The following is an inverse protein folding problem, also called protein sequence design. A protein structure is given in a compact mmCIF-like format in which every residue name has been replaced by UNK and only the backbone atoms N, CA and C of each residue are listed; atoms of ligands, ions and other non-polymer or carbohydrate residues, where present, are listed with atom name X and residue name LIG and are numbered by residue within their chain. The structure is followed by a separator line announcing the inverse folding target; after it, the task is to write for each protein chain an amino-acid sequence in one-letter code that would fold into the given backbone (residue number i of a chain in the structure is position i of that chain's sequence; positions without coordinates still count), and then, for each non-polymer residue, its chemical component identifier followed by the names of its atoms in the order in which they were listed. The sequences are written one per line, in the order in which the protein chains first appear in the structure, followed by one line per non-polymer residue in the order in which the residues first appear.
data_IF_800794797307
#
_entry.id   IF_800794797307
#
_cell.length_a   1.000
_cell.length_b   1.000
_cell.length_c   1.000
_cell.angle_alpha   90.00
_cell.angle_beta   90.00
_cell.angle_gamma   90.00
#
_symmetry.space_group_name_H-M   'P 1'
#
loop_
_entity.id
_entity.type
_entity.pdbx_description
1 polymer ?
#
# COMPACT_ATOMS: atom_id res chain seq x y z
N UNK A 1 12.03 2.18 21.40
CA UNK A 1 11.83 1.07 20.70
C UNK A 1 12.60 1.54 19.11
N UNK A 2 13.34 0.50 18.68
CA UNK A 2 14.06 0.60 17.56
C UNK A 2 13.37 -0.41 16.31
N UNK A 3 12.85 0.08 15.05
CA UNK A 3 11.84 -0.37 14.12
C UNK A 3 12.89 -0.01 12.79
N UNK A 4 12.89 -1.68 12.25
CA UNK A 4 12.74 -1.90 10.65
C UNK A 4 11.83 -1.80 10.05
N UNK A 5 11.62 -1.38 8.86
CA UNK A 5 10.22 -1.55 8.07
C UNK A 5 10.95 -2.33 6.73
N UNK A 6 10.37 -3.35 6.56
CA UNK A 6 11.71 -3.82 5.09
C UNK A 6 10.04 -4.16 4.00
N UNK A 7 9.34 -2.80 4.56
CA UNK A 7 8.48 -2.55 3.05
C UNK A 7 8.18 -1.33 2.67
N UNK A 8 7.74 -0.32 1.41
CA UNK A 8 7.56 0.59 1.29
C UNK A 8 6.15 1.20 1.74
N UNK A 9 5.38 0.35 1.84
CA UNK A 9 3.83 0.39 2.31
C UNK A 9 3.50 0.07 3.83
N UNK A 10 4.63 -0.37 4.55
CA UNK A 10 4.90 -0.03 5.86
C UNK A 10 5.76 1.27 6.65
N UNK A 11 6.70 1.35 5.61
CA UNK A 11 7.26 2.72 6.02
C UNK A 11 6.44 4.05 5.62
N UNK A 12 5.43 4.03 4.97
CA UNK A 12 4.36 5.16 4.56
C UNK A 12 3.44 4.97 5.49
N UNK A 13 2.78 3.98 6.20
CA UNK A 13 1.79 3.52 7.71
C UNK A 13 3.22 4.29 8.65
N UNK A 14 4.26 3.62 9.19
CA UNK A 14 4.86 4.28 10.54
C UNK A 14 4.97 5.96 10.16
N UNK A 15 5.07 6.60 8.91
CA UNK A 15 5.28 7.91 8.80
C UNK A 15 3.87 8.48 9.44
N UNK A 16 2.45 8.33 8.42
CA UNK A 16 1.06 8.62 9.26
C UNK A 16 1.10 8.47 10.73
N UNK A 17 1.65 7.10 10.96
CA UNK A 17 1.68 7.07 12.54
C UNK A 17 2.42 7.90 13.40
N UNK A 18 3.10 8.68 12.88
CA UNK A 18 3.98 9.76 13.24
C UNK A 18 5.42 9.01 14.00
N UNK A 19 5.69 7.52 13.56
CA UNK A 19 6.64 6.52 13.97
C UNK A 19 7.80 6.78 13.61
N UNK A 20 8.39 8.12 12.65
CA UNK A 20 9.39 8.46 11.84
C UNK A 20 11.02 8.39 12.43
N UNK A 21 10.99 8.79 13.28
CA UNK A 21 12.22 8.86 14.36
C UNK A 21 12.65 7.66 15.19
N UNK A 22 11.18 6.22 15.09
CA UNK A 22 11.80 5.02 15.56
C UNK A 22 12.37 4.47 14.56
N UNK A 23 12.62 4.39 13.11
CA UNK A 23 12.75 3.21 11.86
C UNK A 23 14.33 3.89 11.76
N UNK A 24 14.57 3.06 12.32
CA UNK A 24 16.43 2.27 12.19
C UNK A 24 16.98 2.03 10.79
N UNK A 25 16.13 1.62 9.74
CA UNK A 25 16.44 1.31 8.97
C UNK A 25 15.17 1.11 7.81
N UNK A 26 14.96 1.02 6.57
CA UNK A 26 14.06 0.21 5.50
C UNK A 26 14.44 -0.56 4.42
N UNK A 27 13.61 -1.42 3.73
CA UNK A 27 14.06 -1.48 2.44
C UNK A 27 14.64 -0.79 1.17
N UNK A 28 14.53 -0.35 -0.02
CA UNK A 28 15.68 -0.11 -0.91
C UNK A 28 14.52 0.89 -1.54
N UNK A 29 12.79 0.61 -1.11
CA UNK A 29 12.10 0.95 -2.35
C UNK A 29 11.46 2.22 -1.06
N UNK A 30 11.70 1.58 -0.01
CA UNK A 30 10.93 3.20 1.12
C UNK A 30 11.52 4.32 0.53
N UNK A 31 10.64 4.66 -0.27
CA UNK A 31 11.22 6.34 -0.60
C UNK A 31 9.80 7.82 -0.02
N UNK A 32 8.77 7.18 0.00
CA UNK A 32 7.58 8.03 0.50
C UNK A 32 7.95 7.92 1.95
N UNK A 33 7.20 9.03 2.56
CA UNK A 33 7.73 10.81 2.07
C UNK A 33 8.88 10.86 1.68
N UNK A 34 9.39 11.96 1.10
CA UNK A 34 10.58 12.13 0.54
C UNK A 34 11.61 11.83 1.67
N UNK A 35 11.18 12.58 3.10
CA UNK A 35 12.08 12.22 4.42
C UNK A 35 12.54 10.94 4.79
N UNK A 36 11.49 9.93 4.62
CA UNK A 36 12.09 7.93 4.01
C UNK A 36 13.60 7.93 3.75
N UNK A 37 13.49 8.73 2.84
CA UNK A 37 14.55 8.49 1.79
C UNK A 37 16.16 8.55 2.36
N UNK A 38 16.09 9.19 3.40
CA UNK A 38 17.60 9.79 4.34
C UNK A 38 17.77 8.84 5.55
N UNK A 39 16.34 7.70 5.79
CA UNK A 39 16.95 6.68 6.32
C UNK A 39 18.26 5.57 5.94
N UNK A 40 18.31 5.07 6.78
CA UNK A 40 19.64 3.88 5.96
C UNK A 40 18.74 2.53 5.36
N UNK A 41 19.64 2.05 4.56
CA UNK A 41 18.77 0.99 4.10
C UNK A 41 19.45 -0.18 4.12
N UNK A 42 18.84 -1.35 4.50
CA UNK A 42 19.09 -2.81 4.41
C UNK A 42 19.99 -3.03 3.53
N UNK A 43 21.18 -4.05 3.41
CA UNK A 43 21.49 -4.33 2.18
C UNK A 43 21.21 -6.29 2.33
N UNK A 44 21.14 -6.40 1.67
CA UNK A 44 20.90 -7.87 1.06
C UNK A 44 19.78 -8.55 2.69
N UNK A 45 19.07 -7.54 3.02
CA UNK A 45 18.08 -8.55 4.14
C UNK A 45 18.83 -8.20 5.57
N UNK A 46 19.94 -7.99 5.51
CA UNK A 46 20.77 -8.04 6.93
C UNK A 46 20.23 -6.82 8.30
N UNK A 47 19.03 -7.01 8.20
CA UNK A 47 18.71 -5.95 9.66
C UNK A 47 19.19 -6.18 10.47
N UNK A 48 20.25 -7.12 11.09
CA UNK A 48 21.38 -7.06 12.56
C UNK A 48 22.17 -6.73 12.52
N UNK A 49 22.61 -5.56 11.45
CA UNK A 49 23.75 -4.00 12.04
C UNK A 49 22.97 -3.43 12.20
N UNK A 50 21.49 -3.06 12.73
CA UNK A 50 20.67 -1.89 12.94
C UNK A 50 20.18 -1.56 14.64
N UNK A 51 20.34 -2.85 15.39
CA UNK A 51 20.02 -2.94 16.70
C UNK A 51 18.01 -2.55 16.79
N UNK A 52 17.97 -3.55 15.96
CA UNK A 52 16.17 -3.24 15.62
C UNK A 52 15.79 -3.95 16.67
N UNK A 53 14.67 -3.19 17.66
CA UNK A 53 13.52 -4.22 18.33
C UNK A 53 12.39 -5.08 17.84
N UNK A 54 12.45 -4.66 16.87
CA UNK A 54 10.78 -4.76 15.91
C UNK A 54 11.21 -5.00 14.50
N UNK A 55 10.70 -5.93 13.74
CA UNK A 55 10.70 -5.63 12.33
C UNK A 55 9.64 -5.73 11.39
N UNK A 56 9.04 -5.15 10.37
CA UNK A 56 8.34 -5.48 9.84
C UNK A 56 7.98 -5.90 8.43
N UNK A 57 7.74 -6.61 8.38
CA UNK A 57 7.34 -7.64 6.95
C UNK A 57 6.19 -7.35 6.47
N UNK A 58 5.87 -7.25 4.88
CA UNK A 58 4.72 -7.17 4.19
C UNK A 58 4.53 -7.93 2.78
N UNK A 59 4.29 -8.82 2.71
CA UNK A 59 3.82 -9.75 2.16
C UNK A 59 4.39 -11.06 1.94
N UNK A 60 3.11 -12.34 1.02
CA UNK A 60 3.60 -13.48 1.18
C UNK A 60 4.93 -13.85 0.59
N UNK A 61 5.30 -13.16 -0.39
CA UNK A 61 7.04 -13.66 -0.75
C UNK A 61 8.15 -13.15 0.12
N UNK A 62 7.64 -12.75 1.32
CA UNK A 62 8.70 -12.77 2.37
C UNK A 62 8.62 -13.44 3.35
N UNK A 63 7.59 -14.72 3.17
CA UNK A 63 7.84 -15.88 3.94
C UNK A 63 9.47 -16.38 3.99
N UNK A 64 9.91 -16.15 3.36
CA UNK A 64 11.26 -17.09 3.44
C UNK A 64 11.99 -16.13 4.38
N UNK A 65 12.29 -14.85 4.32
CA UNK A 65 12.68 -13.67 4.65
C UNK A 65 12.39 -13.93 6.35
N UNK A 66 10.69 -13.95 6.82
CA UNK A 66 10.15 -14.41 8.00
C UNK A 66 11.03 -15.70 8.39
N UNK A 67 10.95 -16.45 7.84
CA UNK A 67 11.24 -18.13 8.70
C UNK A 67 13.22 -18.01 8.72
N UNK A 68 13.91 -17.36 7.86
CA UNK A 68 15.18 -16.92 8.26
C UNK A 68 15.43 -16.12 9.67
N UNK A 69 14.35 -14.92 10.08
CA UNK A 69 14.45 -14.01 11.21
C UNK A 69 13.88 -14.66 12.44
N UNK A 70 13.20 -15.82 12.12
CA UNK A 70 12.64 -16.62 13.09
C UNK A 70 13.95 -17.16 14.27
N UNK A 71 13.61 -16.73 15.62
CA UNK A 71 14.97 -17.07 16.48
C UNK A 71 15.73 -16.00 16.66
N UNK A 72 15.60 -14.98 15.39
CA UNK A 72 16.43 -14.08 16.24
C UNK A 72 15.78 -13.07 17.77
N UNK A 73 16.77 -12.29 18.14
CA UNK A 73 17.02 -11.41 19.09
C UNK A 73 15.59 -10.45 19.39
N UNK A 74 15.24 -10.23 17.81
CA UNK A 74 14.20 -9.33 17.87
C UNK A 74 12.75 -9.88 17.48
N UNK A 75 11.70 -9.38 17.91
CA UNK A 75 10.23 -9.75 17.50
C UNK A 75 10.05 -9.06 15.72
N UNK A 76 9.60 -10.08 15.10
CA UNK A 76 8.87 -9.72 14.01
C UNK A 76 7.34 -9.63 13.57
N UNK A 77 7.08 -8.43 13.12
CA UNK A 77 5.38 -8.95 12.62
C UNK A 77 5.14 -8.68 10.99
N UNK A 78 4.64 -9.57 10.52
CA UNK A 78 4.51 -9.88 9.37
C UNK A 78 3.02 -9.89 9.22
N UNK A 79 2.90 -8.96 7.60
CA UNK A 79 1.50 -9.11 7.34
C UNK A 79 1.04 -9.42 5.82
N UNK A 80 -0.06 -9.79 5.26
CA UNK A 80 0.02 -10.24 3.84
C UNK A 80 -1.76 -9.72 3.67
N UNK A 81 -1.74 -8.74 3.27
CA UNK A 81 -3.80 -8.45 3.54
C UNK A 81 -3.56 -8.54 2.15
N UNK A 82 -5.12 -8.87 1.85
CA UNK A 82 -5.58 -9.56 0.89
C UNK A 82 -6.56 -8.62 0.42
N UNK A 83 -7.32 -7.86 0.85
CA UNK A 83 -8.42 -6.92 0.94
C UNK A 83 -8.00 -5.51 1.18
N UNK A 84 -8.95 -4.35 1.15
CA UNK A 84 -8.94 -2.88 1.78
C UNK A 84 -9.18 -3.04 3.29
N UNK A 85 -10.46 -3.90 3.69
CA UNK A 85 -10.18 -4.04 4.89
C UNK A 85 -9.57 -4.48 6.00
N UNK A 86 -8.44 -5.58 5.33
CA UNK A 86 -7.25 -6.21 5.73
C UNK A 86 -6.20 -5.41 6.02
N UNK A 87 -6.15 -3.98 4.99
CA UNK A 87 -5.13 -3.35 5.34
C UNK A 87 -5.23 -2.04 6.29
N UNK A 88 -6.66 -1.75 6.39
CA UNK A 88 -7.08 -1.26 8.05
C UNK A 88 -7.17 -2.05 9.00
N UNK A 89 -7.31 -3.10 9.25
CA UNK A 89 -6.90 -4.13 10.56
C UNK A 89 -5.65 -4.33 10.39
N UNK A 90 -4.64 -4.24 9.59
CA UNK A 90 -3.34 -4.11 9.62
C UNK A 90 -2.45 -3.05 10.43
N UNK A 91 -3.10 -1.85 10.13
CA UNK A 91 -2.81 -0.01 10.06
C UNK A 91 -3.53 -0.46 12.20
N UNK A 92 -4.51 -0.60 12.28
CA UNK A 92 -4.98 -1.15 13.73
C UNK A 92 -3.81 -1.74 13.82
N UNK A 93 -3.49 -2.81 14.15
CA UNK A 93 -2.68 -3.85 14.26
C UNK A 93 -1.34 -3.01 14.57
N UNK A 94 -0.48 -2.50 13.94
CA UNK A 94 0.86 -1.63 14.17
C UNK A 94 0.19 -0.72 15.34
N UNK A 95 -0.62 0.12 14.79
CA UNK A 95 -1.27 1.05 16.28
C UNK A 95 -1.09 0.60 17.29
N UNK A 96 -1.29 -0.98 17.75
CA UNK A 96 -1.73 -1.47 18.93
C UNK A 96 -0.34 -1.87 18.93
N UNK A 97 0.67 -2.65 18.52
CA UNK A 97 1.87 -2.91 18.83
C UNK A 97 2.79 -1.58 19.10
N UNK A 98 2.51 -0.47 18.22
CA UNK A 98 3.38 0.69 18.68
C UNK A 98 2.65 1.42 19.71
N UNK A 99 1.84 1.07 20.64
CA UNK A 99 0.90 2.00 21.32
C UNK A 99 0.45 3.19 20.60
N UNK A 100 0.12 3.55 19.75
CA UNK A 100 -0.90 4.90 18.86
C UNK A 100 -2.10 4.46 18.42
N UNK A 101 -3.17 3.64 19.07
CA UNK A 101 -3.93 2.92 18.58
C UNK A 101 -4.96 4.64 17.52
N UNK A 102 -4.92 5.44 18.76
CA UNK A 102 -5.89 6.57 18.38
C UNK A 102 -5.05 7.45 16.84
N UNK A 103 -3.81 7.46 16.62
CA UNK A 103 -3.15 7.47 15.13
C UNK A 103 -3.76 6.88 13.87
N UNK A 104 -3.91 5.61 14.35
CA UNK A 104 -4.33 4.72 13.95
C UNK A 104 -5.44 4.66 13.32
N UNK A 105 -6.11 4.26 14.66
CA UNK A 105 -7.95 4.70 14.39
C UNK A 105 -7.98 6.09 13.65
N UNK A 106 -7.15 7.42 13.36
CA UNK A 106 -7.47 8.47 12.63
C UNK A 106 -6.97 8.11 11.51
N UNK A 107 -6.21 7.64 11.04
CA UNK A 107 -5.49 6.91 9.68
C UNK A 107 -6.67 6.35 8.73
N UNK A 108 -6.92 5.23 9.55
CA UNK A 108 -8.01 4.47 9.05
C UNK A 108 -9.77 4.92 8.35
N UNK A 109 -9.57 5.86 9.65
CA UNK A 109 -11.06 6.68 9.51
C UNK A 109 -10.87 8.18 8.17
N UNK A 110 -9.44 8.51 8.07
CA UNK A 110 -9.27 9.12 6.91
C UNK A 110 -9.57 8.81 5.57
N UNK A 111 -8.78 7.25 5.47
CA UNK A 111 -8.87 6.53 4.17
C UNK A 111 -10.15 5.90 3.98
N UNK A 112 -10.79 5.51 5.12
CA UNK A 112 -12.28 5.33 4.50
C UNK A 112 -13.31 6.34 3.86
N UNK A 113 -12.76 7.45 4.83
CA UNK A 113 -13.77 9.14 4.21
C UNK A 113 -13.26 8.98 2.62
N UNK A 114 -11.83 8.76 2.25
CA UNK A 114 -11.17 9.25 1.43
C UNK A 114 -11.50 8.52 0.09
N UNK A 115 -11.99 7.00 0.29
CA UNK A 115 -12.41 5.99 -0.31
C UNK A 115 -13.83 6.09 -0.85
N UNK A 116 -14.40 6.26 0.13
CA UNK A 116 -15.70 6.55 0.50
C UNK A 116 -16.39 7.91 -0.75
N UNK A 117 -15.56 9.06 -0.48
CA UNK A 117 -15.90 10.30 -1.49
C UNK A 117 -15.81 10.04 -2.92
N UNK A 118 -14.75 8.66 -3.14
CA UNK A 118 -14.14 8.63 -4.04
C UNK A 118 -15.82 7.71 -5.12
N UNK A 119 -15.69 6.83 -3.92
CA UNK A 119 -17.13 6.15 -4.38
C UNK A 119 -18.38 6.59 -4.96
N UNK A 120 -19.11 7.78 -3.98
CA UNK A 120 -19.72 8.59 -4.32
C UNK A 120 -19.34 9.29 -5.99
N UNK A 121 -18.62 9.87 -6.43
CA UNK A 121 -18.33 10.74 -7.45
C UNK A 121 -18.10 9.68 -8.52
N UNK A 122 -18.02 8.63 -8.26
CA UNK A 122 -17.62 7.02 -9.44
C UNK A 122 -19.10 6.67 -9.51
N UNK A 123 -20.06 6.88 -8.84
CA UNK A 123 -21.45 6.85 -9.06
C UNK A 123 -22.29 7.70 -10.05
N UNK A 124 -21.40 9.20 -10.54
CA UNK A 124 -22.06 9.92 -11.40
C UNK A 124 -21.27 9.81 -12.91
N UNK A 125 -20.75 8.83 -13.11
CA UNK A 125 -20.06 8.42 -14.02
C UNK A 125 -21.07 7.62 -15.37
N UNK A 126 -21.34 8.11 -16.62
CA UNK A 126 -22.26 7.81 -17.39
C UNK A 126 -22.22 6.57 -17.48
N UNK A 127 -21.06 6.01 -17.79
CA UNK A 127 -21.06 4.48 -17.50
C UNK A 127 -19.60 3.79 -17.18
N UNK A 128 -19.85 2.69 -16.77
CA UNK A 128 -18.62 2.25 -16.17
C UNK A 128 -17.76 1.39 -17.53
N UNK A 129 -16.08 1.77 -16.84
CA UNK A 129 -15.10 1.32 -18.19
C UNK A 129 -14.42 0.50 -17.42
N UNK A 130 -14.15 -0.47 -18.11
CA UNK A 130 -12.91 -1.48 -18.13
C UNK A 130 -11.02 -1.28 -18.45
N UNK A 131 -10.55 -1.36 -17.14
CA UNK A 131 -9.32 -1.02 -17.07
C UNK A 131 -8.66 -1.95 -17.36
N UNK A 132 -7.19 -2.24 -17.55
CA UNK A 132 -6.07 -2.79 -17.30
C UNK A 132 -5.13 -2.19 -16.68
N UNK A 133 -4.76 -2.97 -15.37
CA UNK A 133 -3.84 -2.85 -14.55
C UNK A 133 -2.28 -3.20 -14.80
N UNK A 134 -1.32 -3.43 -15.73
CA UNK A 134 -0.05 -4.44 -15.54
C UNK A 134 0.75 -4.13 -14.69
N UNK A 135 1.16 -5.76 -14.32
CA UNK A 135 2.31 -5.49 -13.46
C UNK A 135 1.52 -5.14 -11.92
N UNK A 136 0.79 -5.31 -11.48
CA UNK A 136 -0.33 -5.09 -10.33
C UNK A 136 -0.84 -6.06 -9.61
N UNK A 137 -0.11 -7.24 -8.91
CA UNK A 137 -0.32 -8.67 -8.32
C UNK A 137 -1.29 -8.24 -6.95
N UNK A 138 -1.36 -7.20 -6.76
CA UNK A 138 -1.76 -7.31 -5.61
C UNK A 138 -3.44 -7.24 -5.77
N UNK A 139 -4.21 -8.02 -4.55
CA UNK A 139 -5.16 -8.81 -4.70
C UNK A 139 -6.07 -7.27 -4.43
N UNK A 140 -5.96 -6.63 -3.71
CA UNK A 140 -6.79 -5.09 -3.22
C UNK A 140 -7.08 -4.15 -4.32
N UNK A 141 -6.07 -4.45 -5.22
CA UNK A 141 -6.27 -3.24 -6.49
C UNK A 141 -7.67 -3.28 -7.37
N UNK A 142 -8.31 -4.40 -7.57
CA UNK A 142 -9.71 -4.82 -8.22
C UNK A 142 -11.00 -3.90 -6.90
N UNK A 143 -10.35 -3.90 -5.85
CA UNK A 143 -11.59 -3.11 -4.89
C UNK A 143 -11.39 -1.72 -5.57
N UNK A 144 -10.17 -1.30 -5.10
CA UNK A 144 -9.81 0.23 -5.53
C UNK A 144 -10.28 0.46 -7.04
N UNK A 145 -10.04 -0.39 -7.92
CA UNK A 145 -10.52 0.37 -9.00
C UNK A 145 -12.48 0.31 -9.11
N UNK A 146 -12.49 -0.90 -8.36
CA UNK A 146 -14.39 -0.60 -8.84
C UNK A 146 -14.74 0.40 -7.79
N UNK A 147 -14.22 0.62 -6.44
CA UNK A 147 -14.32 2.30 -5.74
C UNK A 147 -14.13 3.11 -6.93
N UNK A 148 -13.49 3.20 -7.82
CA UNK A 148 -13.13 4.22 -8.62
C UNK A 148 -14.21 4.28 -9.91
N UNK A 149 -14.89 3.48 -9.67
CA UNK A 149 -15.97 3.17 -10.77
C UNK A 149 -15.73 2.11 -12.05
N UNK A 150 -14.50 1.47 -11.64
CA UNK A 150 -14.19 0.55 -13.31
C UNK A 150 -14.64 -0.72 -12.66
N UNK A 151 -15.05 -1.44 -14.26
CA UNK A 151 -16.07 -2.88 -13.66
C UNK A 151 -15.13 -3.51 -14.16
N UNK A 152 -13.93 -4.14 -14.70
CA UNK A 152 -13.20 -5.03 -15.02
C UNK A 152 -11.39 -4.57 -14.84
N UNK A 153 -11.25 -4.83 -14.21
CA UNK A 153 -9.20 -5.14 -14.01
C UNK A 153 -8.91 -6.13 -14.77
N UNK A 154 -8.64 -6.09 -16.16
CA UNK A 154 -8.36 -7.54 -16.63
C UNK A 154 -6.62 -7.88 -16.79
N UNK A 155 -6.52 -9.30 -17.24
CA UNK A 155 -5.02 -9.70 -17.38
C UNK A 155 -3.98 -9.24 -18.21
N UNK A 156 -2.46 -9.25 -18.01
CA UNK A 156 -2.33 -9.15 -18.98
C UNK A 156 -2.38 -10.28 -20.51
N UNK A 157 -2.89 -11.06 -20.39
CA UNK A 157 -3.35 -11.87 -21.54
C UNK A 157 -4.74 -11.38 -22.18
N UNK A 158 -5.18 -9.93 -21.34
CA UNK A 158 -6.45 -9.40 -22.28
C UNK A 158 -5.85 -7.99 -22.71
N UNK A 159 -4.42 -7.78 -22.17
CA UNK A 159 -3.60 -6.47 -22.69
C UNK A 159 -4.06 -6.22 -24.05
N UNK A 160 -3.77 -6.61 -25.23
CA UNK A 160 -4.42 -6.18 -26.61
C UNK A 160 -5.86 -5.55 -26.74
N UNK A 161 -6.92 -6.29 -25.47
CA UNK A 161 -8.37 -5.67 -26.17
C UNK A 161 -8.36 -4.68 -24.95
N UNK A 162 -7.14 -3.88 -24.33
CA UNK A 162 -7.34 -2.35 -23.11
C UNK A 162 -6.67 -1.79 -24.08
N UNK A 163 -5.91 -2.05 -24.76
CA UNK A 163 -4.81 -1.34 -25.88
C UNK A 163 -5.56 -0.38 -26.60
N UNK A 164 -7.25 -0.76 -26.63
CA UNK A 164 -7.74 -0.44 -27.97
C UNK A 164 -8.77 0.89 -27.57
N UNK A 165 -8.88 1.13 -26.00
CA UNK A 165 -9.65 2.07 -25.63
C UNK A 165 -9.15 3.72 -24.79
N UNK A 166 -8.41 4.47 -25.84
CA UNK A 166 -7.44 5.39 -25.76
C UNK A 166 -6.51 5.54 -25.23
N UNK A 167 -5.47 3.96 -24.98
CA UNK A 167 -4.40 3.71 -24.79
C UNK A 167 -3.73 4.45 -23.85
N UNK A 168 -3.78 5.25 -22.76
CA UNK A 168 -3.20 5.58 -21.80
C UNK A 168 -2.33 4.45 -20.13
N UNK A 169 -1.27 4.52 -20.38
CA UNK A 169 -0.32 3.67 -19.23
C UNK A 169 -0.22 4.84 -17.98
N UNK A 170 -1.36 4.03 -17.00
CA UNK A 170 -1.10 4.26 -15.43
C UNK A 170 0.14 3.81 -14.72
N UNK A 171 0.98 4.66 -13.85
CA UNK A 171 1.35 3.94 -13.14
C UNK A 171 0.41 3.59 -11.76
N UNK A 172 1.19 2.36 -11.80
CA UNK A 172 0.67 1.74 -10.47
C UNK A 172 1.32 1.85 -9.10
N UNK A 173 2.19 2.63 -9.31
CA UNK A 173 2.73 2.51 -7.33
C UNK A 173 2.13 3.11 -6.73
N UNK A 174 1.15 3.80 -7.22
CA UNK A 174 0.30 4.64 -5.89
C UNK A 174 -0.78 2.99 -5.36
N UNK A 175 -1.02 2.08 -6.48
CA UNK A 175 -2.20 1.09 -6.30
C UNK A 175 -1.03 -0.31 -5.56
N UNK A 176 0.04 -0.40 -5.85
CA UNK A 176 1.12 -1.19 -5.12
C UNK A 176 1.27 -1.38 -3.28
N UNK A 177 1.06 0.04 -2.86
CA UNK A 177 1.38 0.17 -1.91
C UNK A 177 0.22 -0.20 -0.80
N UNK A 178 0.19 -0.87 -0.14
CA UNK A 178 -0.97 -0.90 1.08
C UNK A 178 -1.14 -0.01 2.35
N UNK A 179 -1.69 0.88 1.86
CA UNK A 179 -1.48 1.79 3.24
C UNK A 179 -2.74 3.38 3.00
N UNK A 180 -2.39 4.74 3.51
CA UNK A 180 -2.80 5.48 2.83
C UNK A 180 -3.02 6.60 1.45
N UNK A 181 -1.96 5.77 0.86
CA UNK A 181 -1.86 6.01 -0.36
C UNK A 181 -2.58 5.85 -1.48
N UNK A 182 -3.38 4.33 -0.99
CA UNK A 182 -4.48 3.94 -1.66
C UNK A 182 -5.37 4.92 -2.17
N UNK A 183 -6.12 6.01 -1.08
CA UNK A 183 -6.38 7.16 -1.97
C UNK A 183 -6.60 8.15 -2.81
N UNK A 184 -5.07 8.01 -3.03
CA UNK A 184 -4.72 8.91 -4.07
C UNK A 184 -4.35 8.05 -5.61
N UNK A 185 -4.53 7.15 -5.59
CA UNK A 185 -4.47 5.82 -6.30
C UNK A 185 -5.76 5.39 -6.71
N UNK A 186 -6.93 5.48 -5.81
CA UNK A 186 -8.28 5.47 -6.01
C UNK A 186 -8.55 6.65 -6.70
N UNK A 187 -8.14 8.31 -6.12
CA UNK A 187 -8.74 9.30 -6.98
C UNK A 187 -7.81 9.72 -8.68
N UNK A 188 -7.10 8.83 -8.75
CA UNK A 188 -6.58 9.02 -10.07
C UNK A 188 -7.04 7.70 -11.00
N UNK A 189 -7.60 7.01 -10.48
CA UNK A 189 -8.08 6.06 -11.40
C UNK A 189 -9.63 6.59 -11.70
N UNK A 190 -10.36 7.00 -10.58
CA UNK A 190 -11.79 7.86 -10.74
C UNK A 190 -11.27 9.03 -11.64
N UNK A 191 -10.06 9.57 -12.05
CA UNK A 191 -9.94 11.30 -12.44
C UNK A 191 -10.00 10.70 -14.09
N UNK A 192 -9.11 9.75 -14.49
CA UNK A 192 -9.28 8.78 -15.51
C UNK A 192 -10.24 8.64 -16.42
N UNK A 193 -11.15 7.75 -15.47
CA UNK A 193 -12.32 7.69 -15.88
C UNK A 193 -13.57 8.47 -16.12
N UNK A 194 -13.26 9.57 -15.75
CA UNK A 194 -14.44 10.86 -15.81
C UNK A 194 -13.64 11.40 -16.69
N UNK A 195 -12.42 11.64 -17.06
CA UNK A 195 -11.60 12.40 -18.31
C UNK A 195 -11.94 11.18 -19.62
N UNK A 196 -12.34 10.04 -19.90
CA UNK A 196 -12.82 9.17 -20.89
C UNK A 196 -14.29 9.02 -21.19
N UNK A 197 -15.01 10.13 -20.15
CA UNK A 197 -16.29 9.81 -20.09
C UNK A 197 -17.65 11.02 -20.52
N UNK A 198 -16.34 11.97 -20.03
CA UNK A 198 -17.04 13.45 -20.59
C UNK A 198 -16.00 13.99 -21.74
#
# INVERSE_FOLDING_TARGET
MRIASLSPAITEILFALRLQEQIVCTDELSDYPEEAQSIPRVINDNVYEYEADLVFLLSAAEDKLFKKLQGADFSVSHHSPRTINDIYEMIRSIGMIMQVEKEAAAVVLQMQQGLKDVKRKSTLLPSRQGVYIEGCPQPWVKEVAHIAGLERVARESDAEIIVSHNGRIIDAAFLERAGPRLVEGARYLYGWAFENLH
#
